data_IF_836840712609
#
_entry.id   IF_836840712609
#
_cell.length_a   1.000
_cell.length_b   1.000
_cell.length_c   1.000
_cell.angle_alpha   90.00
_cell.angle_beta   90.00
_cell.angle_gamma   90.00
#
_symmetry.space_group_name_H-M   'P 1'
#
loop_
_entity.id
_entity.type
_entity.pdbx_description
1 polymer ?
#
# COMPACT_ATOMS: atom_id res chain seq x y z
N UNK A 1 -1.56 22.73 -27.39
CA UNK A 1 -1.89 23.16 -25.24
C UNK A 1 -3.43 23.24 -25.72
N UNK A 2 -4.14 22.20 -24.79
CA UNK A 2 -5.62 22.04 -24.91
C UNK A 2 -5.54 23.82 -23.81
N UNK A 3 -6.64 25.00 -24.27
CA UNK A 3 -6.90 26.03 -23.51
C UNK A 3 -7.70 25.88 -22.27
N UNK A 4 -7.00 26.29 -21.05
CA UNK A 4 -7.61 25.82 -19.65
C UNK A 4 -6.82 24.72 -18.50
N UNK A 5 -5.87 24.11 -19.14
CA UNK A 5 -5.20 23.28 -18.01
C UNK A 5 -4.51 24.13 -16.76
N UNK A 6 -4.81 23.50 -15.76
CA UNK A 6 -4.46 23.98 -14.65
C UNK A 6 -2.71 23.10 -14.40
N UNK A 7 -1.77 23.80 -13.25
CA UNK A 7 -0.83 23.13 -13.50
C UNK A 7 0.00 21.71 -13.19
N UNK A 8 -0.95 21.40 -12.54
CA UNK A 8 -0.92 19.62 -12.66
C UNK A 8 -1.40 18.94 -13.75
N UNK A 9 -1.99 19.09 -14.86
CA UNK A 9 -2.21 19.08 -16.41
C UNK A 9 -1.60 19.00 -17.20
N UNK A 10 -0.51 20.42 -16.81
CA UNK A 10 0.93 20.73 -17.28
C UNK A 10 1.75 19.62 -17.03
N UNK A 11 1.78 19.58 -15.92
CA UNK A 11 3.22 18.42 -15.06
C UNK A 11 2.56 17.03 -15.32
N UNK A 12 1.36 16.40 -16.03
CA UNK A 12 1.55 15.07 -15.97
C UNK A 12 1.36 15.37 -18.33
N UNK A 13 1.17 16.60 -19.17
CA UNK A 13 1.40 16.27 -19.84
C UNK A 13 3.23 16.25 -20.34
N UNK A 14 3.91 16.60 -19.63
CA UNK A 14 5.37 16.65 -19.71
C UNK A 14 5.51 15.50 -19.26
N UNK A 15 5.17 13.91 -19.26
CA UNK A 15 5.14 12.55 -19.61
C UNK A 15 3.63 11.66 -19.55
N UNK A 16 4.17 12.98 -21.16
CA UNK A 16 3.00 12.04 -22.06
C UNK A 16 1.77 11.70 -21.59
N UNK A 17 1.26 12.68 -20.34
CA UNK A 17 0.07 12.41 -19.43
C UNK A 17 -0.10 11.31 -18.85
N UNK A 18 1.14 10.18 -18.47
CA UNK A 18 1.34 8.88 -17.44
C UNK A 18 1.95 9.68 -16.52
N UNK A 19 1.52 10.39 -15.04
CA UNK A 19 2.30 10.56 -14.31
C UNK A 19 3.68 9.00 -13.76
N UNK A 20 2.96 8.04 -13.82
CA UNK A 20 3.74 6.55 -12.93
C UNK A 20 5.19 6.86 -14.01
N UNK A 21 5.43 7.75 -15.07
CA UNK A 21 6.72 7.70 -15.64
C UNK A 21 7.89 8.19 -15.06
N UNK A 22 7.48 9.02 -13.88
CA UNK A 22 8.26 9.58 -12.93
C UNK A 22 9.54 8.19 -12.39
N UNK A 23 9.32 7.40 -12.27
CA UNK A 23 9.92 5.88 -11.98
C UNK A 23 10.89 5.81 -13.17
N UNK A 24 10.87 6.09 -14.01
CA UNK A 24 11.99 5.98 -15.51
C UNK A 24 12.81 6.62 -14.93
N UNK A 25 12.46 8.28 -14.54
CA UNK A 25 13.68 9.67 -14.02
C UNK A 25 14.12 9.27 -12.58
N UNK A 26 14.07 8.36 -11.65
CA UNK A 26 13.91 8.07 -10.80
C UNK A 26 15.40 7.90 -10.18
N UNK A 27 15.97 7.12 -11.17
CA UNK A 27 17.53 6.52 -10.55
C UNK A 27 18.47 8.61 -11.13
N UNK A 28 17.70 9.08 -11.82
CA UNK A 28 18.29 10.37 -12.30
C UNK A 28 18.16 11.11 -11.09
N UNK A 29 17.25 11.29 -10.98
CA UNK A 29 16.60 12.24 -9.56
C UNK A 29 17.05 12.08 -8.28
N UNK A 30 17.26 10.21 -7.93
CA UNK A 30 18.11 9.83 -6.98
C UNK A 30 19.73 11.08 -7.11
N UNK A 31 20.43 10.34 -8.15
CA UNK A 31 21.41 11.07 -8.16
C UNK A 31 22.19 12.80 -8.40
N UNK A 32 20.69 13.56 -8.61
CA UNK A 32 20.73 14.93 -8.63
C UNK A 32 20.79 15.07 -7.37
N UNK A 33 20.13 14.52 -6.02
CA UNK A 33 19.66 15.08 -5.12
C UNK A 33 18.34 15.43 -4.85
N UNK A 34 17.91 16.26 -3.90
CA UNK A 34 16.94 17.04 -3.17
C UNK A 34 16.64 18.20 -3.83
N UNK A 35 18.06 19.38 -3.50
CA UNK A 35 17.96 20.00 -3.96
C UNK A 35 17.70 20.39 -5.45
N UNK A 36 18.03 19.94 -6.49
CA UNK A 36 17.60 19.85 -8.14
C UNK A 36 16.31 19.38 -8.07
N UNK A 37 15.30 19.24 -7.35
CA UNK A 37 14.31 18.92 -7.61
C UNK A 37 12.99 19.66 -7.99
N UNK A 38 12.34 19.94 -9.24
CA UNK A 38 11.74 20.74 -9.75
C UNK A 38 10.50 20.67 -9.44
N UNK A 39 9.50 21.66 -8.90
CA UNK A 39 8.47 21.41 -8.40
C UNK A 39 7.28 20.72 -8.96
N UNK A 40 7.74 20.44 -10.00
CA UNK A 40 6.99 19.36 -11.37
C UNK A 40 7.38 17.87 -10.68
N UNK A 41 8.48 17.66 -10.72
CA UNK A 41 8.87 16.51 -9.99
C UNK A 41 8.95 16.18 -8.97
N UNK A 42 8.49 17.15 -7.71
CA UNK A 42 7.88 17.08 -6.34
C UNK A 42 6.39 16.39 -6.84
N UNK A 43 5.52 17.06 -7.45
CA UNK A 43 4.43 16.99 -7.87
C UNK A 43 4.56 15.34 -7.86
N UNK A 44 5.24 15.32 -9.38
CA UNK A 44 4.75 13.87 -9.90
C UNK A 44 5.82 12.46 -9.13
N UNK A 45 6.40 12.81 -8.06
CA UNK A 45 6.98 12.31 -7.32
C UNK A 45 5.90 11.26 -6.06
N UNK A 46 4.55 11.58 -5.98
CA UNK A 46 3.61 11.39 -5.38
C UNK A 46 2.64 10.62 -6.08
N UNK A 47 2.45 10.62 -7.29
CA UNK A 47 2.41 9.02 -8.37
C UNK A 47 3.38 7.65 -7.66
N UNK A 48 4.49 7.93 -7.20
CA UNK A 48 5.31 6.93 -6.76
C UNK A 48 4.66 7.02 -5.01
N UNK A 49 4.05 7.65 -4.32
CA UNK A 49 3.71 8.19 -3.42
C UNK A 49 4.71 8.52 -2.32
N UNK A 50 6.07 9.31 -2.64
CA UNK A 50 6.64 9.59 -2.24
C UNK A 50 6.11 11.59 -2.02
N UNK A 51 6.65 11.78 -0.64
CA UNK A 51 5.91 13.35 -0.80
C UNK A 51 6.83 13.89 -0.48
N UNK A 52 7.29 15.18 -0.82
CA UNK A 52 8.37 16.63 -0.53
C UNK A 52 7.55 16.91 0.58
N UNK A 53 7.85 17.26 2.05
CA UNK A 53 7.66 18.26 3.21
C UNK A 53 8.62 19.37 3.21
N UNK A 54 7.71 20.49 2.79
CA UNK A 54 8.20 22.15 3.07
C UNK A 54 8.91 22.30 4.60
N UNK A 55 8.04 21.45 5.23
CA UNK A 55 8.84 22.12 6.78
C UNK A 55 9.78 21.15 7.26
N UNK A 56 10.35 19.97 6.32
CA UNK A 56 11.34 19.73 6.90
C UNK A 56 12.25 19.40 5.08
N UNK A 57 13.16 20.15 5.42
CA UNK A 57 13.83 20.38 3.63
C UNK A 57 14.69 19.01 3.58
N UNK A 58 15.05 18.55 2.26
CA UNK A 58 15.66 17.24 2.04
C UNK A 58 14.76 15.97 2.81
N UNK A 59 13.84 15.82 3.20
CA UNK A 59 13.04 14.89 3.88
C UNK A 59 11.66 14.98 3.40
N UNK A 60 11.52 13.70 3.02
CA UNK A 60 10.37 12.85 2.67
C UNK A 60 9.53 12.15 3.34
N UNK A 61 8.09 11.84 3.14
CA UNK A 61 7.18 10.73 3.71
C UNK A 61 6.69 9.96 2.27
N UNK A 62 6.65 8.79 2.91
CA UNK A 62 6.54 7.81 1.86
C UNK A 62 5.07 7.09 2.37
N UNK A 63 4.15 7.04 1.81
CA UNK A 63 2.47 6.47 2.22
C UNK A 63 2.58 4.78 0.95
N UNK A 64 2.48 3.83 2.19
CA UNK A 64 2.38 2.66 1.67
C UNK A 64 0.96 2.33 1.70
N UNK A 65 1.00 1.29 0.13
CA UNK A 65 -0.94 1.37 -0.39
C UNK A 65 -1.22 -0.25 0.91
N UNK A 66 -2.29 0.04 1.35
CA UNK A 66 -2.86 -1.06 2.28
C UNK A 66 -4.24 -1.25 2.48
N UNK A 67 -4.79 -1.87 0.97
CA UNK A 67 -6.33 -2.68 1.16
C UNK A 67 -6.76 -3.11 2.40
N UNK A 68 -7.72 -2.41 2.62
CA UNK A 68 -8.77 -2.51 3.83
C UNK A 68 -7.89 -2.37 5.20
N UNK A 69 -6.94 -2.23 5.36
CA UNK A 69 -5.53 -2.10 6.42
C UNK A 69 -5.54 -3.43 6.61
N UNK A 70 -4.94 -4.40 6.06
CA UNK A 70 -4.90 -5.57 6.47
C UNK A 70 -3.14 -5.47 6.30
N UNK A 71 -2.39 -6.22 7.25
CA UNK A 71 -1.12 -6.37 7.46
C UNK A 71 -0.66 -7.90 8.09
N UNK A 72 0.51 -8.47 8.12
CA UNK A 72 0.71 -9.84 8.64
C UNK A 72 2.06 -9.19 9.66
N UNK A 73 2.70 -9.51 10.72
CA UNK A 73 3.59 -9.21 11.43
C UNK A 73 5.09 -8.88 10.91
N UNK A 74 4.96 -9.64 9.85
CA UNK A 74 6.18 -9.59 8.62
C UNK A 74 6.59 -8.27 8.02
N UNK A 75 5.47 -8.16 7.75
CA UNK A 75 5.14 -6.57 7.03
C UNK A 75 5.27 -5.40 7.98
N UNK A 76 4.66 -5.43 8.78
CA UNK A 76 4.83 -4.74 10.01
C UNK A 76 6.36 -4.46 10.67
N UNK A 77 7.11 -5.66 10.89
CA UNK A 77 8.68 -5.52 10.79
C UNK A 77 9.07 -5.37 9.69
N UNK A 78 9.37 -5.77 8.68
CA UNK A 78 9.88 -4.48 7.74
C UNK A 78 9.60 -3.04 7.58
N UNK A 79 8.63 -2.62 7.45
CA UNK A 79 8.09 -1.38 7.88
C UNK A 79 9.01 -0.55 8.36
N UNK A 80 9.17 -1.08 10.41
CA UNK A 80 9.54 -0.83 11.19
C UNK A 80 11.58 -0.76 11.01
N UNK A 81 11.45 -1.78 10.62
CA UNK A 81 13.09 -2.00 9.73
C UNK A 81 13.45 -0.59 9.00
N UNK A 82 12.86 -0.35 8.10
CA UNK A 82 12.84 0.66 7.26
C UNK A 82 13.01 2.23 8.05
N UNK A 83 11.67 2.52 9.28
CA UNK A 83 11.82 3.63 9.68
C UNK A 83 12.85 3.84 10.58
N UNK A 84 13.82 2.59 11.25
CA UNK A 84 14.98 2.79 12.11
C UNK A 84 16.13 2.61 11.30
N UNK A 85 15.97 2.33 9.89
CA UNK A 85 17.45 2.48 9.02
C UNK A 85 17.66 3.48 8.46
N UNK A 86 16.17 3.89 7.53
CA UNK A 86 16.20 5.16 6.70
C UNK A 86 15.43 6.15 7.28
N UNK A 87 14.60 5.97 7.68
CA UNK A 87 13.54 6.96 8.66
C UNK A 87 13.80 7.86 9.65
N UNK A 88 13.22 8.27 10.27
CA UNK A 88 13.10 9.07 11.33
C UNK A 88 12.64 8.77 12.75
N UNK A 89 12.29 7.33 12.96
CA UNK A 89 11.60 6.12 14.07
C UNK A 89 10.26 6.81 14.20
N UNK A 90 9.33 7.13 13.37
CA UNK A 90 8.10 7.57 13.61
C UNK A 90 7.31 7.15 12.34
N UNK A 91 6.57 6.35 12.57
CA UNK A 91 4.91 6.18 11.34
C UNK A 91 3.74 6.70 12.20
N UNK A 92 3.41 6.86 11.49
CA UNK A 92 1.88 7.35 11.46
C UNK A 92 0.56 6.26 11.02
N UNK A 93 0.18 5.96 11.29
CA UNK A 93 -1.72 5.55 10.59
C UNK A 93 -2.30 6.46 10.01
N UNK A 94 -2.75 6.14 9.32
CA UNK A 94 -3.50 7.38 8.51
C UNK A 94 -5.29 7.24 8.86
N UNK A 95 -6.23 7.74 8.81
CA UNK A 95 -7.47 8.26 8.33
C UNK A 95 -8.24 7.13 7.91
N UNK A 96 -7.05 6.55 6.36
CA UNK A 96 -7.17 5.85 5.32
C UNK A 96 -6.83 4.57 5.59
N UNK A 97 -6.54 4.09 6.87
CA UNK A 97 -5.89 2.60 7.50
C UNK A 97 -4.68 2.00 7.05
N UNK A 98 -3.81 3.33 6.42
CA UNK A 98 -2.61 3.20 5.76
C UNK A 98 -1.31 3.39 6.73
N UNK A 99 -0.24 3.38 6.45
CA UNK A 99 1.18 3.59 7.35
C UNK A 99 2.07 4.64 6.52
N UNK A 100 2.21 5.69 6.74
CA UNK A 100 3.25 6.50 6.73
C UNK A 100 4.73 6.32 7.41
N UNK A 101 5.42 6.46 6.43
CA UNK A 101 7.16 6.21 6.40
C UNK A 101 7.36 7.77 6.22
N UNK A 102 8.35 8.45 7.32
CA UNK A 102 8.69 9.68 7.58
C UNK A 102 10.15 10.07 7.45
N UNK A 103 10.92 10.91 7.16
CA UNK A 103 11.97 11.30 7.64
C UNK A 103 13.28 10.60 6.70
N UNK A 104 12.99 10.17 5.57
CA UNK A 104 14.05 9.41 4.50
C UNK A 104 14.30 10.20 4.04
N UNK A 105 15.73 10.55 2.92
CA UNK A 105 16.07 10.98 1.74
C UNK A 105 15.66 10.80 0.47
N UNK A 106 15.96 11.62 -0.64
CA UNK A 106 15.35 10.67 -1.75
C UNK A 106 16.11 9.60 -2.49
N UNK A 107 17.69 9.82 -1.68
CA UNK A 107 18.41 8.30 -2.03
C UNK A 107 18.27 7.16 -1.58
N UNK A 108 17.42 7.09 -0.29
CA UNK A 108 16.65 5.59 -0.26
C UNK A 108 15.59 5.27 -0.76
N UNK A 109 15.13 6.26 -1.41
CA UNK A 109 13.73 5.44 -2.03
C UNK A 109 13.91 4.20 -2.75
N UNK A 110 14.74 3.49 -3.59
CA UNK A 110 14.82 2.46 -4.06
C UNK A 110 15.45 1.55 -2.97
N UNK A 111 16.13 1.50 -2.28
CA UNK A 111 16.20 0.80 -1.11
C UNK A 111 14.98 0.29 -0.09
N UNK A 112 14.21 1.20 -0.36
CA UNK A 112 12.69 1.01 0.57
C UNK A 112 11.67 0.42 0.04
N UNK A 113 11.78 0.72 -1.56
CA UNK A 113 10.98 -0.01 -2.12
C UNK A 113 11.17 -1.59 -2.45
N UNK A 114 12.60 -1.96 -2.21
CA UNK A 114 13.37 -3.49 -2.11
C UNK A 114 12.75 -4.19 -1.34
N UNK A 115 13.05 -3.15 0.04
CA UNK A 115 12.63 -3.72 1.04
C UNK A 115 10.55 -3.96 1.43
N UNK A 116 9.94 -3.19 0.77
CA UNK A 116 8.48 -3.65 0.82
C UNK A 116 8.56 -4.53 -0.35
N UNK A 117 9.06 -4.86 -1.47
CA UNK A 117 8.62 -5.74 -2.18
C UNK A 117 8.87 -7.09 -1.95
N UNK A 118 10.08 -7.10 -1.27
CA UNK A 118 10.26 -8.47 -0.11
C UNK A 118 9.05 -8.69 0.46
N UNK A 119 8.18 -8.01 0.74
CA UNK A 119 7.08 -8.44 1.92
C UNK A 119 6.12 -8.01 0.70
N UNK A 120 5.75 -8.08 -0.29
CA UNK A 120 4.60 -7.65 -1.28
C UNK A 120 4.02 -5.91 -0.80
N UNK A 121 4.56 -5.53 -0.54
CA UNK A 121 4.08 -4.13 -0.42
C UNK A 121 4.48 -3.34 -1.14
N UNK A 122 4.16 -2.28 -1.50
CA UNK A 122 4.22 -1.21 -2.47
C UNK A 122 2.98 0.61 -1.95
N UNK A 123 3.62 1.37 -2.64
CA UNK A 123 3.51 2.87 -2.58
C UNK A 123 3.18 3.67 -3.91
N UNK A 124 2.92 2.78 -4.90
CA UNK A 124 2.01 3.32 -5.75
C UNK A 124 0.61 4.10 -6.15
N UNK A 125 0.30 5.00 -6.62
CA UNK A 125 -0.78 5.37 -6.58
C UNK A 125 -1.47 5.73 -5.39
N UNK A 126 -0.62 6.47 -4.63
CA UNK A 126 -1.37 6.72 -3.54
C UNK A 126 -1.51 8.53 -3.34
N UNK A 127 -1.06 8.98 -3.93
CA UNK A 127 -1.38 10.81 -3.57
C UNK A 127 -2.24 11.11 -5.19
N UNK A 128 -1.56 12.43 -5.26
CA UNK A 128 -2.24 13.27 -6.43
C UNK A 128 -3.29 12.71 -7.30
N UNK A 129 -3.39 12.99 -8.54
CA UNK A 129 -4.80 12.16 -9.49
C UNK A 129 -4.99 11.02 -9.73
N UNK A 130 -4.69 10.20 -8.21
CA UNK A 130 -4.83 8.52 -7.99
C UNK A 130 -5.74 8.34 -7.26
N UNK A 131 -6.70 7.18 -7.34
CA UNK A 131 -7.59 6.80 -6.87
C UNK A 131 -6.40 6.23 -5.45
N UNK A 132 -6.84 6.62 -4.69
CA UNK A 132 -6.63 6.28 -3.05
C UNK A 132 -6.54 4.89 -2.81
N UNK A 133 -6.08 4.81 -1.21
CA UNK A 133 -6.22 3.44 -0.59
C UNK A 133 -8.02 3.52 -0.38
N UNK A 134 -8.00 1.86 -0.88
CA UNK A 134 -9.57 1.55 -0.38
C UNK A 134 -9.75 0.75 0.75
N UNK A 135 -10.39 2.05 1.57
CA UNK A 135 -10.96 0.73 2.99
C UNK A 135 -12.08 0.68 2.90
N UNK A 136 -11.90 -0.10 3.78
CA UNK A 136 -12.99 -1.36 4.03
C UNK A 136 -13.16 -1.80 5.86
N UNK A 137 -14.20 -2.73 6.26
CA UNK A 137 -14.18 -3.27 7.58
C UNK A 137 -12.89 -3.57 8.03
N UNK A 138 -12.12 -3.08 9.48
CA UNK A 138 -11.45 -3.63 10.14
C UNK A 138 -11.96 -5.13 10.89
N UNK A 139 -13.07 -5.34 10.65
CA UNK A 139 -13.22 -6.38 11.51
C UNK A 139 -13.83 -7.68 10.15
N UNK A 140 -13.56 -7.16 8.67
CA UNK A 140 -13.89 -8.08 7.95
C UNK A 140 -13.52 -9.65 7.67
N UNK A 141 -14.62 -10.73 8.03
CA UNK A 141 -14.03 -12.07 8.08
C UNK A 141 -14.15 -12.50 9.33
N UNK A 142 -14.14 -11.54 10.56
CA UNK A 142 -14.00 -11.71 11.91
C UNK A 142 -15.31 -12.32 12.71
N UNK A 143 -16.44 -11.07 12.36
CA UNK A 143 -16.93 -11.10 13.68
C UNK A 143 -18.40 -11.72 12.86
N UNK A 144 -19.22 -12.22 13.63
CA UNK A 144 -20.71 -13.02 13.36
C UNK A 144 -21.86 -11.64 12.66
N UNK A 145 -21.38 -11.25 12.98
CA UNK A 145 -22.45 -9.36 13.20
C UNK A 145 -22.02 -8.64 11.25
N UNK A 146 -21.09 -9.32 11.00
CA UNK A 146 -20.79 -8.50 9.66
C UNK A 146 -22.25 -9.08 8.62
N UNK A 147 -22.82 -7.92 8.15
CA UNK A 147 -23.10 -8.47 7.06
C UNK A 147 -22.98 -9.23 5.98
N UNK A 148 -21.42 -8.70 5.29
CA UNK A 148 -21.00 -9.56 4.31
C UNK A 148 -19.29 -9.09 5.00
N UNK A 149 -17.99 -10.22 4.25
CA UNK A 149 -16.90 -9.75 4.26
C UNK A 149 -16.77 -8.92 2.88
N UNK A 150 -16.33 -8.10 2.37
CA UNK A 150 -16.08 -7.08 1.45
C UNK A 150 -14.70 -7.04 1.07
N UNK A 151 -13.77 -7.71 1.81
CA UNK A 151 -12.31 -7.55 1.54
C UNK A 151 -11.75 -8.33 0.00
N UNK A 152 -12.50 -9.61 -0.24
CA UNK A 152 -11.97 -10.19 -1.49
C UNK A 152 -12.27 -9.07 -2.54
N UNK A 153 -12.77 -8.18 -2.57
CA UNK A 153 -13.98 -7.49 -3.45
C UNK A 153 -12.67 -6.03 -3.32
N UNK A 154 -12.30 -5.82 -2.08
CA UNK A 154 -11.55 -4.47 -1.91
C UNK A 154 -9.90 -5.14 -2.75
N UNK A 155 -9.74 -5.83 -2.53
CA UNK A 155 -8.74 -6.79 -2.88
C UNK A 155 -8.54 -6.68 -4.51
N UNK A 156 -9.58 -7.20 -5.17
CA UNK A 156 -9.38 -7.20 -6.41
C UNK A 156 -9.48 -6.00 -7.41
N UNK A 157 -10.53 -5.20 -6.58
CA UNK A 157 -10.19 -3.83 -7.03
C UNK A 157 -8.90 -3.23 -6.75
N UNK A 158 -7.89 -3.37 -6.02
CA UNK A 158 -7.13 -2.87 -5.66
C UNK A 158 -5.91 -2.90 -6.45
N UNK A 159 -6.12 -5.19 -7.26
CA UNK A 159 -5.31 -5.34 -8.24
C UNK A 159 -5.44 -4.72 -9.88
N UNK A 160 -6.91 -4.32 -9.86
CA UNK A 160 -7.22 -3.56 -11.23
C UNK A 160 -7.30 -2.10 -11.58
N UNK A 161 -6.59 -1.72 -9.99
CA UNK A 161 -5.75 -0.06 -9.59
C UNK A 161 -4.63 0.17 -10.20
N UNK A 162 -3.34 -1.15 -9.31
CA UNK A 162 -2.31 -0.68 -9.88
C UNK A 162 -1.65 -2.00 -10.21
N UNK A 163 -2.33 -2.91 -10.58
CA UNK A 163 -1.65 -4.17 -11.46
C UNK A 163 -1.83 -5.29 -10.71
N UNK A 164 -2.11 -6.73 -11.07
CA UNK A 164 -1.61 -8.20 -10.02
C UNK A 164 -0.51 -8.21 -10.13
N UNK A 165 0.82 -8.22 -10.90
CA UNK A 165 1.51 -8.16 -10.87
C UNK A 165 2.59 -7.61 -10.30
N UNK A 166 1.85 -6.64 -9.30
CA UNK A 166 2.25 -5.37 -8.61
C UNK A 166 1.86 -6.25 -7.09
N UNK A 167 0.71 -6.52 -7.07
CA UNK A 167 -0.19 -6.53 -5.82
C UNK A 167 0.29 -8.08 -4.98
N UNK A 168 0.45 -9.02 -6.08
CA UNK A 168 1.14 -10.29 -5.82
C UNK A 168 -0.73 -10.95 -5.16
N UNK A 169 -1.61 -10.49 -5.28
CA UNK A 169 -2.84 -10.75 -4.44
C UNK A 169 -3.19 -12.89 -5.19
N UNK A 170 -3.41 -13.35 -4.92
CA UNK A 170 -3.95 -14.56 -5.61
C UNK A 170 -5.72 -14.05 -6.22
N UNK A 171 -5.47 -14.75 -7.28
CA UNK A 171 -7.28 -14.29 -7.94
C UNK A 171 -8.43 -15.70 -6.60
N UNK A 172 -8.84 -14.65 -5.76
CA UNK A 172 -10.01 -15.74 -5.39
C UNK A 172 -10.92 -16.56 -6.60
N UNK A 173 -10.64 -17.47 -7.12
CA UNK A 173 -11.13 -18.15 -8.11
C UNK A 173 -12.43 -18.70 -7.51
N UNK A 174 -13.11 -17.91 -8.37
CA UNK A 174 -14.96 -18.05 -7.71
C UNK A 174 -15.12 -19.44 -6.88
N UNK A 175 -15.26 -19.82 -5.96
CA UNK A 175 -16.12 -20.46 -5.44
C UNK A 175 -17.40 -20.90 -5.99
N UNK A 176 -17.21 -21.73 -7.26
CA UNK A 176 -18.21 -22.16 -7.98
C UNK A 176 -18.82 -23.55 -7.60
N UNK A 177 -19.85 -22.81 -6.96
CA UNK A 177 -21.61 -23.64 -7.16
C UNK A 177 -21.38 -25.11 -6.15
N UNK A 178 -20.76 -24.53 -4.96
CA UNK A 178 -21.73 -25.86 -4.25
C UNK A 178 -22.08 -24.96 -2.65
N UNK A 179 -23.34 -24.94 -2.87
CA UNK A 179 -24.74 -25.12 -1.71
C UNK A 179 -24.70 -23.86 -0.92
N UNK A 180 -25.51 -23.55 -0.65
CA UNK A 180 -26.37 -23.12 1.06
C UNK A 180 -27.28 -24.67 1.45
N UNK A 181 -25.81 -25.34 1.96
CA UNK A 181 -25.95 -25.99 3.27
C UNK A 181 -24.99 -26.62 4.23
N UNK A 182 -24.12 -25.38 4.96
CA UNK A 182 -23.33 -25.91 6.12
C UNK A 182 -23.23 -24.23 6.61
N UNK A 183 -24.41 -24.41 7.63
CA UNK A 183 -24.74 -23.26 8.51
C UNK A 183 -25.30 -24.76 9.41
N UNK A 184 -24.39 -24.86 10.75
CA UNK A 184 -24.64 -25.92 11.30
C UNK A 184 -23.62 -27.31 11.76
N UNK A 185 -22.55 -26.90 11.49
CA UNK A 185 -21.40 -28.05 12.47
C UNK A 185 -20.37 -27.13 12.90
N UNK A 186 -20.54 -25.19 12.88
CA UNK A 186 -19.38 -25.23 14.07
C UNK A 186 -20.22 -25.36 15.45
N UNK A 187 -20.01 -26.80 16.13
CA UNK A 187 -20.73 -26.73 17.59
C UNK A 187 -19.03 -26.22 18.30
N UNK A 188 -19.33 -25.66 19.28
CA UNK A 188 -18.53 -25.53 20.71
C UNK A 188 -17.88 -26.27 20.81
N UNK A 189 -16.43 -26.55 21.23
CA UNK A 189 -15.71 -26.84 22.20
C UNK A 189 -14.50 -25.76 22.71
N UNK A 190 -15.40 -25.27 23.45
CA UNK A 190 -14.63 -25.06 24.81
C UNK A 190 -13.34 -24.39 24.85
N UNK A 191 -13.44 -23.51 25.81
CA UNK A 191 -11.89 -23.13 26.26
C UNK A 191 -11.61 -21.27 26.16
N UNK A 192 -11.59 -20.76 26.69
CA UNK A 192 -10.94 -19.22 26.96
C UNK A 192 -9.92 -19.46 27.61
N UNK A 193 -8.56 -19.69 27.25
CA UNK A 193 -7.10 -20.09 28.23
C UNK A 193 -6.04 -20.27 27.07
N UNK A 194 -5.56 -19.87 26.33
CA UNK A 194 -3.54 -19.89 26.01
C UNK A 194 -3.20 -18.68 24.93
N UNK A 195 -2.60 -17.72 25.39
CA UNK A 195 -1.30 -17.35 25.59
C UNK A 195 -0.44 -17.93 24.53
N UNK A 196 0.38 -17.06 23.67
CA UNK A 196 1.44 -17.45 22.63
C UNK A 196 2.24 -18.52 23.01
N UNK A 197 1.90 -19.51 22.08
CA UNK A 197 3.22 -19.79 21.40
C UNK A 197 2.93 -21.16 20.08
N UNK A 198 3.50 -21.56 19.21
CA UNK A 198 2.91 -22.29 18.05
C UNK A 198 1.95 -21.61 17.28
N UNK A 199 2.46 -21.28 15.69
CA UNK A 199 2.08 -21.79 14.33
C UNK A 199 0.63 -21.83 14.67
N UNK A 200 -0.47 -20.80 14.21
CA UNK A 200 -1.89 -21.11 13.57
C UNK A 200 -2.80 -19.76 14.17
N UNK A 201 -3.54 -19.23 13.05
CA UNK A 201 -4.92 -19.83 12.29
C UNK A 201 -4.14 -19.87 10.46
N UNK A 202 -3.98 -20.77 10.16
CA UNK A 202 -3.91 -20.94 8.49
C UNK A 202 -5.41 -20.53 7.74
N UNK A 203 -5.56 -19.44 7.22
CA UNK A 203 -6.55 -19.17 6.86
C UNK A 203 -5.73 -18.24 5.46
N UNK A 204 -4.63 -18.77 4.63
CA UNK A 204 -4.86 -17.95 3.54
C UNK A 204 -4.85 -19.09 2.43
N UNK A 205 -5.45 -19.33 1.11
CA UNK A 205 -5.68 -20.35 0.60
C UNK A 205 -4.60 -21.38 0.72
N UNK A 206 -4.74 -22.52 1.04
CA UNK A 206 -4.30 -23.80 0.66
C UNK A 206 -3.63 -23.69 -0.69
N UNK A 207 -1.69 -23.84 -0.93
CA UNK A 207 -1.40 -24.49 -1.89
C UNK A 207 -1.22 -25.24 -2.05
N UNK A 208 -2.05 -26.50 -2.84
CA UNK A 208 -1.80 -28.01 -3.11
C UNK A 208 -0.58 -27.40 -4.58
#
# INVERSE_FOLDING_TARGET
>A
MRAGNNSIETCKAMKDGDGLRIREDLPRVVEQGYESLTQEQKQLLKWVGVFFREPTPGRFMMRIRMPNGFTNSEQLRAIADVSRQLGNKVLDITTRQQIELRGFAIENVQKIWEKLRSVHLHSLQTGMDNVRNINGCPLAGLTENELLDASPVVFELDSIIVGKEITGYRSCARQSGRTRRLQHSCRRQDGFRRIYSGSGPKCFCRSL
#
